data_IF_467159105844
#
_entry.id   IF_467159105844
#
_cell.length_a   1.000
_cell.length_b   1.000
_cell.length_c   1.000
_cell.angle_alpha   90.00
_cell.angle_beta   90.00
_cell.angle_gamma   90.00
#
_symmetry.space_group_name_H-M   'P 1'
#
loop_
_entity.id
_entity.type
_entity.pdbx_description
1 polymer ?
#
# COMPACT_ATOMS: atom_id res chain seq x y z
N UNK A 1 -0.77 6.65 -13.17
CA UNK A 1 -0.17 5.66 -13.21
C UNK A 1 -0.96 4.64 -13.01
N UNK A 2 -0.38 3.56 -13.49
CA UNK A 2 -1.31 2.06 -13.77
C UNK A 2 -1.22 1.23 -12.64
N UNK A 3 -1.98 0.42 -12.15
CA UNK A 3 -1.64 -0.84 -10.57
C UNK A 3 -1.85 -2.00 -10.86
N UNK A 4 -1.94 -2.51 -12.01
CA UNK A 4 -2.00 -3.71 -13.19
C UNK A 4 -1.32 -4.41 -12.43
N UNK A 5 -0.17 -4.56 -12.40
CA UNK A 5 0.72 -5.54 -11.74
C UNK A 5 0.28 -6.66 -10.27
N UNK A 6 -0.11 -5.30 -9.38
CA UNK A 6 -0.63 -5.36 -8.24
C UNK A 6 -2.18 -6.78 -8.42
N UNK A 7 -2.92 -6.16 -9.29
CA UNK A 7 -4.47 -6.80 -9.37
C UNK A 7 -3.74 -8.45 -10.07
N UNK A 8 -3.28 -8.33 -10.91
CA UNK A 8 -2.77 -9.72 -11.27
C UNK A 8 -1.93 -10.39 -10.33
N UNK A 9 -1.35 -9.68 -9.24
CA UNK A 9 -0.96 -10.71 -8.38
C UNK A 9 -1.81 -10.79 -7.22
N UNK A 10 -3.10 -10.17 -6.68
CA UNK A 10 -4.02 -10.25 -6.41
C UNK A 10 -4.92 -11.58 -6.75
N UNK A 11 -4.86 -11.64 -8.32
CA UNK A 11 -6.07 -12.51 -8.67
C UNK A 11 -4.98 -13.97 -8.72
N UNK A 12 -3.97 -14.03 -8.90
CA UNK A 12 -2.69 -15.00 -8.88
C UNK A 12 -2.57 -15.60 -7.30
N UNK A 13 -2.95 -15.06 -6.47
CA UNK A 13 -3.05 -15.15 -4.65
C UNK A 13 -4.53 -15.63 -4.82
N UNK A 14 -5.65 -14.81 -5.15
CA UNK A 14 -6.65 -15.45 -4.90
C UNK A 14 -6.85 -17.04 -5.63
N UNK A 15 -6.50 -17.27 -7.11
CA UNK A 15 -6.52 -18.51 -7.59
C UNK A 15 -5.51 -19.18 -6.66
N UNK A 16 -4.83 -19.13 -5.80
CA UNK A 16 -4.03 -20.24 -5.00
C UNK A 16 -2.72 -20.46 -5.74
N UNK A 17 -2.59 -19.83 -6.82
CA UNK A 17 -1.67 -19.98 -7.95
C UNK A 17 -0.18 -19.81 -6.84
N UNK A 18 0.16 -18.71 -6.26
CA UNK A 18 1.48 -18.07 -5.78
C UNK A 18 0.99 -17.29 -4.14
N UNK A 19 2.22 -17.49 -3.53
CA UNK A 19 2.44 -16.96 -2.53
C UNK A 19 1.48 -17.62 -1.41
N UNK A 20 1.97 -17.40 -0.18
CA UNK A 20 1.83 -18.41 1.21
C UNK A 20 0.38 -18.16 1.36
N UNK A 21 -0.31 -18.86 2.16
CA UNK A 21 -1.40 -19.00 2.49
C UNK A 21 -2.11 -17.81 3.57
N UNK A 22 -0.86 -17.44 4.13
CA UNK A 22 -1.06 -16.36 4.96
C UNK A 22 -1.68 -14.73 3.66
N UNK A 23 -0.75 -14.72 2.84
CA UNK A 23 -1.28 -13.53 1.98
C UNK A 23 -2.46 -13.88 0.88
N UNK A 24 -2.68 -15.90 0.54
CA UNK A 24 -4.18 -15.80 -0.22
C UNK A 24 -5.31 -15.99 0.42
N UNK A 25 -5.33 -15.71 1.78
CA UNK A 25 -6.22 -15.48 2.67
C UNK A 25 -6.32 -14.35 2.89
N UNK A 26 -5.58 -12.87 2.98
CA UNK A 26 -5.58 -11.74 2.95
C UNK A 26 -6.62 -11.31 1.20
N UNK A 27 -6.21 -12.19 0.17
CA UNK A 27 -7.17 -11.55 -0.84
C UNK A 27 -8.49 -12.63 -1.22
N UNK A 28 -8.47 -13.45 -0.32
CA UNK A 28 -9.56 -14.63 -1.03
C UNK A 28 -11.05 -13.89 -1.06
N UNK A 29 -11.55 -12.80 -0.15
CA UNK A 29 -12.84 -11.87 0.11
C UNK A 29 -12.94 -10.42 -0.44
N UNK A 30 -11.35 -10.14 -1.52
CA UNK A 30 -11.64 -8.87 -2.16
C UNK A 30 -12.16 -8.67 -3.17
N UNK A 31 -12.77 -7.85 -3.91
CA UNK A 31 -13.64 -7.74 -4.55
C UNK A 31 -12.66 -7.30 -6.02
N UNK A 32 -12.32 -7.34 -6.79
CA UNK A 32 -10.98 -7.17 -7.56
C UNK A 32 -11.82 -5.49 -8.01
N UNK A 33 -12.59 -6.10 -8.79
CA UNK A 33 -13.49 -4.94 -9.55
C UNK A 33 -13.72 -3.23 -8.13
N UNK A 34 -14.60 -3.73 -7.51
CA UNK A 34 -14.55 -2.78 -6.23
C UNK A 34 -13.16 -2.40 -5.98
N UNK A 35 -12.30 -3.02 -5.75
CA UNK A 35 -10.98 -2.19 -5.00
C UNK A 35 -10.58 -1.09 -6.32
N UNK A 36 -10.54 -1.41 -7.55
CA UNK A 36 -10.03 -1.48 -8.71
C UNK A 36 -10.90 0.55 -8.59
N UNK A 37 -11.71 0.50 -8.76
CA UNK A 37 -13.09 1.71 -8.85
C UNK A 37 -12.38 2.64 -7.04
N UNK A 38 -12.60 2.07 -6.47
CA UNK A 38 -11.82 2.45 -5.05
C UNK A 38 -10.21 3.28 -5.18
N UNK A 39 -9.31 2.64 -5.76
CA UNK A 39 -8.38 3.21 -5.77
C UNK A 39 -7.90 4.23 -6.74
N UNK A 40 -8.71 4.08 -7.96
CA UNK A 40 -8.54 5.07 -9.56
C UNK A 40 -9.89 5.84 -8.62
N UNK A 41 -10.65 6.33 -7.89
CA UNK A 41 -11.05 7.06 -7.17
C UNK A 41 -10.62 7.96 -6.56
N UNK A 42 -9.92 7.35 -5.46
CA UNK A 42 -9.27 8.20 -4.76
C UNK A 42 -7.46 8.45 -4.96
N UNK A 43 -7.19 8.10 -5.85
CA UNK A 43 -6.19 8.69 -7.19
C UNK A 43 -6.16 9.96 -7.30
N UNK A 44 -7.49 9.62 -8.18
CA UNK A 44 -8.42 10.28 -9.14
C UNK A 44 -8.59 11.59 -8.01
N UNK A 45 -8.70 11.82 -7.12
CA UNK A 45 -9.24 12.66 -6.17
C UNK A 45 -8.04 14.05 -5.62
N UNK A 46 -8.73 14.40 -4.56
CA UNK A 46 -7.77 15.16 -3.75
C UNK A 46 -6.91 14.94 -3.09
N UNK A 47 -5.85 15.56 -1.97
CA UNK A 47 -5.35 15.04 -1.19
C UNK A 47 -6.13 14.56 0.01
N UNK A 48 -7.67 14.91 0.38
CA UNK A 48 -8.98 14.48 1.07
C UNK A 48 -9.60 13.52 0.85
N UNK A 49 -9.08 12.91 -0.82
CA UNK A 49 -10.41 11.91 -1.02
C UNK A 49 -10.53 10.83 -0.49
N UNK A 50 -12.03 10.60 -0.03
CA UNK A 50 -12.32 9.28 0.20
C UNK A 50 -13.42 8.82 -0.27
N UNK A 51 -13.70 7.37 0.08
CA UNK A 51 -14.88 6.46 -0.59
C UNK A 51 -15.06 6.00 0.49
N UNK A 52 -16.75 5.90 0.44
CA UNK A 52 -17.27 5.08 1.57
C UNK A 52 -17.99 3.64 1.13
N UNK A 53 -18.55 3.02 2.09
CA UNK A 53 -19.31 1.93 2.03
C UNK A 53 -18.50 0.52 1.30
N UNK A 54 -18.94 0.26 0.41
CA UNK A 54 -17.98 -1.05 -0.12
C UNK A 54 -16.27 -0.99 -0.28
N UNK A 55 -16.62 0.55 -1.28
CA UNK A 55 -15.19 0.77 -1.51
C UNK A 55 -14.18 1.03 -0.86
N UNK A 56 -14.72 1.38 0.48
CA UNK A 56 -14.10 1.91 1.69
C UNK A 56 -13.65 0.55 1.94
N UNK A 57 -14.48 -0.88 2.37
CA UNK A 57 -14.05 -2.11 2.96
C UNK A 57 -12.96 -2.83 1.73
N UNK A 58 -13.63 -2.28 0.39
CA UNK A 58 -12.56 -3.02 -0.33
C UNK A 58 -10.79 -2.49 -0.69
N UNK A 59 -10.53 -1.16 -0.01
CA UNK A 59 -9.72 -0.89 -0.35
C UNK A 59 -8.70 -0.45 0.71
N UNK A 60 -9.52 -0.83 1.99
CA UNK A 60 -8.96 -1.49 3.51
C UNK A 60 -8.32 -2.79 3.25
N UNK A 61 -9.56 -3.85 2.62
CA UNK A 61 -9.13 -4.91 2.40
C UNK A 61 -7.36 -5.04 1.19
N UNK A 62 -7.74 -4.39 0.34
CA UNK A 62 -6.38 -4.61 -0.47
C UNK A 62 -5.05 -3.79 0.09
N UNK A 63 -5.34 -3.00 1.05
CA UNK A 63 -3.94 -2.48 1.82
C UNK A 63 -3.41 -3.35 2.65
N UNK A 64 -4.53 -4.50 3.45
CA UNK A 64 -3.84 -5.06 4.30
C UNK A 64 -3.23 -6.13 3.09
N UNK A 65 -4.01 -6.35 1.95
CA UNK A 65 -3.16 -7.53 0.94
C UNK A 65 -1.73 -6.84 0.74
N UNK A 66 -1.75 -5.75 0.52
CA UNK A 66 -0.09 -5.09 0.03
C UNK A 66 0.38 -5.03 0.82
N UNK A 67 0.12 -4.46 1.86
CA UNK A 67 1.02 -5.16 3.33
C UNK A 67 2.29 -6.52 3.14
N UNK A 68 0.88 -7.70 2.98
CA UNK A 68 1.53 -8.80 2.70
C UNK A 68 2.54 -9.34 1.53
N UNK A 69 1.55 -8.19 0.04
CA UNK A 69 2.51 -9.24 -0.87
C UNK A 69 3.48 -8.00 -0.84
N UNK A 70 3.77 -7.15 0.03
CA UNK A 70 5.68 -6.20 -0.50
C UNK A 70 6.37 -7.26 0.03
N UNK A 71 6.19 -8.25 1.50
CA UNK A 71 6.94 -9.15 2.11
C UNK A 71 7.30 -10.15 0.62
N UNK A 72 6.74 -10.35 0.25
CA UNK A 72 6.75 -11.61 -1.44
C UNK A 72 7.65 -10.60 -2.51
N UNK A 73 7.99 -10.12 -2.21
CA UNK A 73 9.07 -9.08 -3.46
C UNK A 73 10.36 -9.89 -3.51
N UNK A 74 10.49 -10.23 -4.88
CA UNK A 74 11.68 -11.12 -5.45
C UNK A 74 12.87 -10.69 -5.14
N UNK A 75 13.28 -9.17 -4.36
CA UNK A 75 14.09 -8.41 -4.01
C UNK A 75 14.14 -7.27 -2.88
N UNK A 76 14.54 -6.45 -2.16
CA UNK A 76 14.45 -5.91 -0.77
C UNK A 76 14.25 -4.48 -2.33
N UNK A 77 13.00 -3.84 -1.82
CA UNK A 77 13.01 -2.70 -1.87
C UNK A 77 14.52 -1.81 -1.61
N UNK A 78 14.91 -0.29 -1.90
CA UNK A 78 15.81 0.75 -1.83
C UNK A 78 15.64 1.38 -0.48
N UNK A 79 16.36 2.05 -0.26
CA UNK A 79 15.97 2.59 1.53
C UNK A 79 14.64 3.99 0.98
N UNK A 80 15.04 4.24 -0.12
CA UNK A 80 13.83 5.30 -0.31
C UNK A 80 12.18 4.95 -0.78
N UNK A 81 12.39 3.71 -0.79
CA UNK A 81 10.79 3.09 -1.26
C UNK A 81 10.69 2.51 -0.17
N UNK A 82 11.73 2.21 0.88
CA UNK A 82 11.09 1.97 2.29
C UNK A 82 10.78 3.10 3.30
N UNK A 83 11.22 3.95 2.81
CA UNK A 83 10.69 5.43 3.07
C UNK A 83 9.38 5.76 2.61
N UNK A 84 9.04 5.24 1.55
CA UNK A 84 7.79 5.43 0.64
C UNK A 84 6.46 4.93 1.37
N UNK A 85 7.07 3.74 1.87
CA UNK A 85 6.36 2.57 2.27
C UNK A 85 5.65 2.96 3.12
N UNK A 86 7.08 3.04 4.36
CA UNK A 86 6.71 3.97 5.90
C UNK A 86 5.62 4.74 5.86
N UNK A 87 6.21 6.12 5.57
CA UNK A 87 5.01 7.01 5.78
C UNK A 87 3.40 6.81 4.82
N UNK A 88 3.26 6.11 3.87
CA UNK A 88 2.52 5.88 3.29
C UNK A 88 1.26 4.65 4.52
N UNK A 89 2.06 3.72 4.89
CA UNK A 89 1.42 2.93 5.99
C UNK A 89 1.51 3.63 6.85
N UNK A 90 2.25 4.52 7.63
CA UNK A 90 1.85 5.21 8.72
C UNK A 90 0.33 5.90 8.69
N UNK A 91 0.57 6.36 7.68
CA UNK A 91 -0.91 7.33 7.28
C UNK A 91 -2.24 6.47 7.31
N UNK A 92 -1.92 5.71 5.78
CA UNK A 92 -2.80 5.09 5.98
C UNK A 92 -3.19 3.95 7.00
N UNK A 93 -2.91 3.72 8.17
CA UNK A 93 -3.29 3.64 9.41
C UNK A 93 -3.36 4.77 10.49
N UNK A 94 -3.49 5.57 9.59
CA UNK A 94 -4.07 7.18 10.84
C UNK A 94 -3.64 7.37 12.17
N UNK A 95 -1.90 6.87 11.98
CA UNK A 95 -0.55 6.71 12.94
C UNK A 95 -0.20 7.81 13.03
N UNK A 96 -0.10 8.95 13.61
CA UNK A 96 0.99 9.76 14.27
C UNK A 96 2.49 9.37 14.86
N UNK A 97 3.63 9.00 13.77
CA UNK A 97 4.78 8.63 14.61
C UNK A 97 5.53 10.15 15.36
N UNK A 98 6.18 9.41 16.64
CA UNK A 98 6.13 10.74 17.45
C UNK A 98 8.19 10.56 16.71
N UNK A 99 7.68 12.50 17.17
CA UNK A 99 8.82 13.22 16.98
C UNK A 99 10.22 12.79 17.31
N UNK A 100 11.18 12.44 16.33
CA UNK A 100 12.12 12.05 16.97
C UNK A 100 13.12 12.94 17.57
N UNK A 101 14.00 12.72 18.49
CA UNK A 101 15.39 13.42 18.70
C UNK A 101 16.43 13.42 17.92
N UNK A 102 17.12 14.95 17.95
CA UNK A 102 18.01 15.52 17.04
C UNK A 102 19.21 14.41 16.63
N UNK A 103 19.45 13.58 17.14
CA UNK A 103 20.85 12.47 17.31
C UNK A 103 20.00 11.20 16.67
N UNK A 104 18.85 11.10 16.50
CA UNK A 104 18.05 10.06 15.85
C UNK A 104 18.02 10.46 14.10
N UNK A 105 19.13 10.29 13.40
CA UNK A 105 19.07 10.87 12.38
C UNK A 105 17.97 10.44 10.85
N UNK A 106 18.06 8.69 11.34
CA UNK A 106 17.04 8.15 10.35
C UNK A 106 15.72 7.97 11.06
N UNK A 107 15.35 8.25 12.31
CA UNK A 107 13.87 8.45 12.93
C UNK A 107 13.44 9.32 11.99
N UNK A 108 14.38 10.68 12.26
CA UNK A 108 14.29 11.77 11.54
C UNK A 108 13.84 11.75 9.96
N UNK A 109 14.51 10.72 9.37
CA UNK A 109 14.01 11.29 7.72
C UNK A 109 12.86 10.09 7.60
N UNK A 110 12.14 9.46 8.25
CA UNK A 110 10.86 8.85 8.39
C UNK A 110 9.81 9.76 9.00
N UNK A 111 9.88 10.27 10.01
CA UNK A 111 9.00 11.49 10.35
C UNK A 111 8.59 12.54 9.41
N UNK A 112 9.83 13.17 8.97
CA UNK A 112 9.73 13.96 7.84
C UNK A 112 9.37 13.90 6.69
N UNK A 113 9.11 12.34 6.02
CA UNK A 113 8.80 11.73 5.09
C UNK A 113 7.46 11.37 5.18
N UNK A 114 6.70 11.46 6.70
CA UNK A 114 5.12 11.09 7.10
C UNK A 114 4.67 12.68 7.27
N UNK A 115 5.54 13.89 7.63
CA UNK A 115 5.02 14.64 7.84
C UNK A 115 4.34 15.52 6.46
N UNK A 116 5.15 15.18 5.54
CA UNK A 116 5.18 15.97 4.16
C UNK A 116 3.64 15.70 4.08
N UNK A 117 3.12 14.19 3.95
CA UNK A 117 2.28 13.93 3.47
C UNK A 117 1.13 13.52 4.88
N UNK A 118 1.56 14.15 5.86
CA UNK A 118 0.27 14.49 7.25
C UNK A 118 -0.93 14.98 6.62
N UNK A 119 -0.92 15.12 5.41
CA UNK A 119 -2.16 16.17 5.24
C UNK A 119 -2.98 15.60 4.28
N UNK A 120 -2.53 14.71 3.67
CA UNK A 120 -3.73 13.56 2.62
C UNK A 120 -4.93 12.53 3.60
N UNK A 121 -5.49 12.08 2.95
CA UNK A 121 -6.41 11.31 3.91
C UNK A 121 -5.54 10.09 4.09
N UNK A 122 -6.10 9.01 5.02
CA UNK A 122 -5.75 7.72 5.25
C UNK A 122 -6.17 6.88 4.03
N UNK A 123 -7.14 6.89 3.28
CA UNK A 123 -7.15 6.30 2.02
C UNK A 123 -6.54 6.41 1.34
N UNK A 124 -6.47 7.83 0.97
CA UNK A 124 -5.43 8.16 0.23
C UNK A 124 -3.89 7.58 -0.03
N UNK A 125 -3.46 7.47 1.44
CA UNK A 125 -2.16 6.92 1.49
C UNK A 125 -2.60 5.25 1.50
N UNK A 126 -3.85 4.88 1.40
CA UNK A 126 -3.75 3.40 1.40
C UNK A 126 -3.82 3.06 -0.17
N UNK A 127 -4.73 4.12 -1.03
CA UNK A 127 -4.32 3.63 -2.70
C UNK A 127 -2.71 4.01 -2.80
N UNK A 128 -2.03 5.19 -2.27
CA UNK A 128 -0.66 5.41 -2.82
C UNK A 128 0.40 4.18 -2.35
N UNK A 129 0.05 3.67 -0.72
CA UNK A 129 0.30 2.35 -0.64
C UNK A 129 0.25 1.30 -2.00
N UNK A 130 -0.64 0.62 -2.48
CA UNK A 130 -0.61 -0.09 -3.27
C UNK A 130 -0.02 0.20 -4.48
N UNK A 131 -0.27 1.86 -5.05
CA UNK A 131 0.56 2.04 -6.08
C UNK A 131 2.14 2.06 -5.97
N UNK A 132 2.37 2.30 -4.97
CA UNK A 132 4.02 1.94 -4.38
C UNK A 132 4.20 0.28 -5.02
N UNK A 133 3.32 -0.28 -4.10
CA UNK A 133 3.90 -1.85 -4.50
C UNK A 133 3.85 -2.24 -5.35
N UNK A 134 2.90 -1.92 -6.72
CA UNK A 134 2.97 -2.14 -7.94
C UNK A 134 3.96 -2.02 -8.36
N UNK A 135 5.01 -0.74 -8.46
CA UNK A 135 5.93 0.15 -9.31
C UNK A 135 7.29 -1.42 -8.14
N UNK A 136 6.62 -1.58 -7.21
CA UNK A 136 8.42 -2.63 -6.15
C UNK A 136 7.85 -3.57 -7.37
N UNK A 137 6.80 -4.10 -7.55
CA UNK A 137 6.49 -5.44 -8.60
C UNK A 137 6.87 -5.35 -9.76
N UNK A 138 6.47 -4.35 -9.88
CA UNK A 138 7.28 -4.10 -11.99
C UNK A 138 8.69 -4.35 -11.65
N UNK A 139 9.48 -3.74 -10.44
CA UNK A 139 10.91 -3.55 -10.47
C UNK A 139 11.74 -4.92 -10.22
N UNK A 140 10.90 -5.26 -9.22
CA UNK A 140 11.97 -6.60 -8.78
C UNK A 140 11.12 -7.66 -8.75
N UNK A 141 9.89 -7.94 -9.15
CA UNK A 141 8.90 -8.98 -9.31
C UNK A 141 8.34 -9.73 -7.79
N UNK A 142 7.69 -10.94 -7.83
CA UNK A 142 7.82 -11.41 -6.85
C UNK A 142 7.94 -12.78 -6.78
N UNK A 143 8.55 -12.57 -5.04
CA UNK A 143 8.97 -14.47 -5.11
C UNK A 143 7.68 -15.41 -5.12
N UNK A 144 8.07 -16.98 -5.71
CA UNK A 144 6.82 -18.37 -6.02
C UNK A 144 6.37 -18.27 -4.40
#
# INVERSE_FOLDING_TARGET
MSVDAFFENLSLAQAGAKFTPDVQAAAANINVDVLKAAVQTVLAGGDDAKVDGELAAALKAGFEFATKLVKMLGKEPGQTELLAFYKYFKRARNETPAEPSFYQIESKYKYNAWKEISHISDQKAQALYIQEVNKAIETYGTRD
#
